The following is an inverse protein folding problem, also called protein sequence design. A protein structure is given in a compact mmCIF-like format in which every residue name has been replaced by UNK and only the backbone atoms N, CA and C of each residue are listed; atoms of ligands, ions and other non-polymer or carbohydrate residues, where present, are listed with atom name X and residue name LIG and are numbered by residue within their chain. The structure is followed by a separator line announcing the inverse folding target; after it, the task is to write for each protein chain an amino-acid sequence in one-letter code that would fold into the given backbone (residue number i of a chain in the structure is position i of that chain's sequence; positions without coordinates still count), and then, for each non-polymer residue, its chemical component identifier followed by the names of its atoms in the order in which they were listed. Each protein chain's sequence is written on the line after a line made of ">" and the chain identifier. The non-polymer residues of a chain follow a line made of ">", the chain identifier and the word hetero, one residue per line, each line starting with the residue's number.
data_IF_955554030656
#
_entry.id   IF_955554030656
#
_cell.length_a   1.000
_cell.length_b   1.000
_cell.length_c   1.000
_cell.angle_alpha   90.00
_cell.angle_beta   90.00
_cell.angle_gamma   90.00
#
_symmetry.space_group_name_H-M   'P 1'
#
loop_
_entity.id
_entity.type
_entity.pdbx_description
1 polymer ?
#
# COMPACT_ATOMS: atom_id res chain seq x y z
N UNK A 1 -32.38 -4.15 -20.88
CA UNK A 1 -32.30 -4.61 -19.96
C UNK A 1 -30.79 -4.11 -19.55
N UNK A 2 -29.71 -3.44 -20.05
CA UNK A 2 -28.49 -2.78 -20.24
C UNK A 2 -28.99 -1.41 -19.51
N UNK A 3 -29.51 -0.90 -19.97
CA UNK A 3 -30.00 0.72 -19.64
C UNK A 3 -30.61 0.99 -18.16
N UNK A 4 -31.07 -0.02 -17.23
CA UNK A 4 -31.73 0.17 -16.32
C UNK A 4 -30.95 -0.25 -14.76
N UNK A 5 -29.47 -0.84 -15.24
CA UNK A 5 -28.52 -1.41 -14.68
C UNK A 5 -27.47 -0.37 -14.01
N UNK A 6 -27.35 0.51 -15.18
CA UNK A 6 -26.38 1.84 -14.99
C UNK A 6 -26.61 3.06 -13.87
N UNK A 7 -27.92 3.21 -14.07
CA UNK A 7 -28.77 4.29 -13.27
C UNK A 7 -28.15 3.98 -11.78
N UNK A 8 -28.66 2.86 -11.43
CA UNK A 8 -28.76 1.76 -9.92
C UNK A 8 -27.64 1.66 -9.44
N UNK A 9 -26.57 1.09 -10.71
CA UNK A 9 -24.82 1.28 -10.01
C UNK A 9 -24.33 2.65 -9.55
N UNK A 10 -24.68 3.49 -10.44
CA UNK A 10 -24.55 5.16 -10.42
C UNK A 10 -24.79 5.68 -9.05
N UNK A 11 -26.21 4.88 -8.51
CA UNK A 11 -26.91 5.48 -7.54
C UNK A 11 -26.51 4.99 -6.25
N UNK A 12 -25.48 3.71 -6.06
CA UNK A 12 -25.46 3.60 -4.73
C UNK A 12 -24.29 4.55 -3.95
N UNK A 13 -24.68 4.51 -2.93
CA UNK A 13 -23.90 5.46 -1.76
C UNK A 13 -22.36 4.92 -2.03
N UNK A 14 -22.12 3.67 -1.74
CA UNK A 14 -20.54 3.09 -1.90
C UNK A 14 -19.91 3.77 -3.18
N UNK A 15 -20.92 3.50 -4.34
CA UNK A 15 -19.99 4.13 -5.80
C UNK A 15 -19.73 5.88 -5.92
N UNK A 16 -20.91 6.67 -4.73
CA UNK A 16 -20.59 7.94 -4.71
C UNK A 16 -19.09 8.32 -3.92
N UNK A 17 -18.68 7.47 -2.56
CA UNK A 17 -17.64 7.72 -2.25
C UNK A 17 -16.61 7.30 -2.69
N UNK A 18 -16.98 6.47 -3.64
CA UNK A 18 -15.09 6.03 -4.23
C UNK A 18 -15.26 7.00 -4.99
N UNK A 19 -16.03 7.45 -5.72
CA UNK A 19 -16.20 8.72 -6.82
C UNK A 19 -15.14 9.94 -6.27
N UNK A 20 -15.72 10.07 -5.45
CA UNK A 20 -15.41 10.72 -4.18
C UNK A 20 -13.87 11.00 -4.05
N UNK A 21 -13.23 10.34 -3.48
CA UNK A 21 -12.14 9.21 -3.08
C UNK A 21 -10.96 9.19 -4.65
N UNK A 22 -11.67 8.60 -5.66
CA UNK A 22 -10.83 8.69 -6.84
C UNK A 22 -10.87 10.06 -7.32
N UNK A 23 -11.73 10.92 -7.09
CA UNK A 23 -11.46 13.01 -7.07
C UNK A 23 -10.24 12.83 -5.97
N UNK A 24 -10.21 13.00 -4.94
CA UNK A 24 -9.28 13.06 -3.91
C UNK A 24 -7.89 12.85 -4.26
N UNK A 25 -7.69 11.63 -4.28
CA UNK A 25 -6.35 10.92 -4.23
C UNK A 25 -5.51 11.06 -5.68
N UNK A 26 -6.29 11.54 -7.03
CA UNK A 26 -5.70 12.23 -8.37
C UNK A 26 -5.24 13.70 -7.83
N UNK A 27 -6.33 14.27 -6.91
CA UNK A 27 -6.18 15.87 -6.45
C UNK A 27 -4.42 15.82 -5.98
N UNK A 28 -4.80 14.90 -4.86
CA UNK A 28 -2.96 14.99 -4.16
C UNK A 28 -1.94 14.42 -5.47
N UNK A 29 -2.05 12.90 -6.35
CA UNK A 29 -1.74 12.89 -7.35
C UNK A 29 -1.07 14.07 -8.23
N UNK A 30 -1.70 14.55 -8.35
CA UNK A 30 -1.63 15.87 -9.60
C UNK A 30 -0.88 17.48 -8.93
N UNK A 31 -1.43 17.53 -7.35
CA UNK A 31 -0.90 18.34 -7.12
C UNK A 31 0.27 18.38 -5.91
N UNK A 32 0.93 16.89 -5.83
CA UNK A 32 2.04 16.93 -4.91
C UNK A 32 3.44 16.40 -6.08
N UNK A 33 4.00 17.55 -6.04
CA UNK A 33 5.61 17.30 -7.01
C UNK A 33 6.34 16.30 -6.92
N UNK A 34 6.30 15.62 -8.35
CA UNK A 34 6.95 14.31 -8.24
C UNK A 34 8.19 14.07 -7.31
N UNK A 35 8.55 13.12 -6.82
CA UNK A 35 9.42 12.64 -5.79
C UNK A 35 9.68 13.15 -4.19
N UNK A 36 8.71 13.70 -3.89
CA UNK A 36 8.31 14.62 -2.68
C UNK A 36 7.53 13.70 -1.78
N UNK A 37 7.19 12.17 -1.85
CA UNK A 37 6.33 11.99 -0.70
C UNK A 37 7.37 10.72 -0.32
N UNK A 38 7.06 10.21 0.65
CA UNK A 38 8.15 8.92 1.43
C UNK A 38 8.48 8.01 0.47
N UNK A 39 9.56 7.83 0.01
CA UNK A 39 10.03 6.82 -0.73
C UNK A 39 9.99 6.77 -2.23
N UNK A 40 9.25 7.16 -2.55
CA UNK A 40 8.76 7.47 -3.93
C UNK A 40 9.59 7.30 -5.33
N UNK A 41 10.88 8.03 -4.90
CA UNK A 41 12.26 7.96 -5.55
C UNK A 41 12.51 6.06 -5.39
N UNK A 42 12.72 5.73 -4.85
CA UNK A 42 12.72 3.99 -4.77
C UNK A 42 11.63 3.07 -5.04
N UNK A 43 10.55 3.46 -5.14
CA UNK A 43 9.23 3.00 -5.50
C UNK A 43 9.45 2.79 -7.39
N UNK A 44 9.50 4.52 -7.59
CA UNK A 44 9.59 4.17 -8.72
C UNK A 44 10.80 3.92 -9.48
N UNK A 45 12.32 4.29 -9.31
CA UNK A 45 13.13 3.57 -9.68
C UNK A 45 12.58 1.30 -9.71
N UNK A 46 12.21 0.88 -8.74
CA UNK A 46 11.80 -0.72 -9.17
C UNK A 46 10.70 -0.67 -10.16
N UNK A 47 9.39 0.19 -10.29
CA UNK A 47 8.79 0.34 -11.54
C UNK A 47 9.31 0.31 -12.50
N UNK A 48 10.42 1.32 -13.04
CA UNK A 48 11.57 1.70 -13.82
C UNK A 48 12.05 1.12 -14.34
N UNK A 49 12.83 0.08 -13.49
CA UNK A 49 13.60 -1.08 -13.77
C UNK A 49 12.83 -2.40 -14.70
N UNK A 50 11.59 -2.59 -13.49
CA UNK A 50 10.40 -3.95 -14.34
C UNK A 50 10.23 -3.30 -15.51
N UNK A 51 9.70 -2.44 -15.71
CA UNK A 51 9.16 -1.55 -17.55
C UNK A 51 10.43 -1.45 -18.38
N UNK A 52 11.66 -1.72 -18.18
CA UNK A 52 12.96 -1.56 -18.91
C UNK A 52 13.37 -2.79 -19.20
N UNK A 53 13.53 -3.71 -17.94
CA UNK A 53 14.05 -5.38 -18.15
C UNK A 53 13.13 -6.31 -18.25
N UNK A 54 12.02 -5.82 -17.89
CA UNK A 54 10.64 -6.65 -18.10
C UNK A 54 11.05 -8.28 -17.04
N UNK A 55 11.85 -7.94 -15.91
CA UNK A 55 11.91 -9.07 -14.79
C UNK A 55 12.28 -8.22 -13.48
N UNK A 56 12.33 -8.50 -12.33
CA UNK A 56 12.28 -8.74 -10.68
C UNK A 56 13.71 -8.01 -10.14
N UNK A 57 14.24 -7.23 -10.19
CA UNK A 57 15.37 -6.66 -10.25
C UNK A 57 15.93 -7.68 -8.96
N UNK A 58 16.89 -7.85 -9.16
CA UNK A 58 17.99 -8.46 -7.58
C UNK A 58 18.84 -7.80 -7.81
N UNK A 59 18.90 -7.35 -6.20
CA UNK A 59 19.09 -6.91 -5.43
C UNK A 59 20.76 -7.08 -5.10
N UNK A 60 21.74 -7.63 -5.86
CA UNK A 60 22.76 -8.41 -5.26
C UNK A 60 23.89 -7.50 -4.53
N UNK A 61 23.71 -5.81 -4.83
CA UNK A 61 24.49 -5.61 -3.72
C UNK A 61 23.93 -4.39 -2.93
N UNK A 62 23.48 -4.49 -2.07
CA UNK A 62 22.22 -3.95 -0.97
C UNK A 62 23.15 -2.23 -0.79
N UNK A 63 24.44 -2.11 -1.59
CA UNK A 63 25.26 -0.83 -1.29
C UNK A 63 25.19 0.40 -2.09
N UNK A 64 24.66 -0.51 -3.37
CA UNK A 64 24.88 -0.11 -4.88
C UNK A 64 24.30 1.16 -5.26
N UNK A 65 23.06 1.25 -4.37
CA UNK A 65 22.41 2.73 -4.64
C UNK A 65 21.39 3.75 -3.34
N UNK A 66 21.13 4.21 -2.67
CA UNK A 66 20.58 5.02 -1.90
C UNK A 66 19.08 4.40 -1.90
N UNK A 67 18.35 4.25 -3.85
CA UNK A 67 17.37 3.56 -3.94
C UNK A 67 17.19 2.25 -3.76
N UNK A 68 17.67 1.18 -3.38
CA UNK A 68 17.85 0.11 -3.75
C UNK A 68 17.12 -0.60 -1.95
N UNK A 69 16.73 0.71 -1.20
CA UNK A 69 16.16 -0.33 0.09
C UNK A 69 14.73 -0.78 -0.40
N UNK A 70 14.05 0.06 -1.01
CA UNK A 70 12.57 -0.60 -1.50
C UNK A 70 12.79 -2.17 -2.79
N UNK A 71 13.62 -2.16 -3.47
CA UNK A 71 13.54 -3.56 -4.57
C UNK A 71 13.64 -4.36 -4.11
N UNK A 72 14.22 -5.16 -2.75
CA UNK A 72 13.78 -6.37 -1.97
C UNK A 72 11.93 -6.40 -1.63
N UNK A 73 11.32 -5.48 -1.90
CA UNK A 73 9.75 -5.45 -1.36
C UNK A 73 8.92 -6.63 -2.48
N UNK A 74 7.78 -7.04 -2.00
CA UNK A 74 6.87 -7.93 -3.23
C UNK A 74 6.29 -7.23 -3.98
N UNK A 75 6.09 -7.78 -5.29
CA UNK A 75 5.98 -7.27 -6.46
C UNK A 75 4.94 -6.89 -7.01
N UNK A 76 3.70 -7.18 -6.47
CA UNK A 76 2.50 -6.68 -6.93
C UNK A 76 2.16 -5.46 -7.28
N UNK A 77 2.60 -4.37 -7.22
CA UNK A 77 1.95 -3.11 -7.61
C UNK A 77 2.87 -3.05 -8.51
N UNK A 78 4.34 -2.84 -8.58
CA UNK A 78 5.64 -2.86 -8.99
C UNK A 78 5.47 -3.33 -10.72
N UNK A 79 4.74 -4.84 -10.25
CA UNK A 79 4.75 -5.27 -11.46
C UNK A 79 3.49 -4.76 -12.39
N UNK A 80 2.70 -4.56 -11.80
CA UNK A 80 1.30 -3.88 -12.18
C UNK A 80 1.61 -2.73 -13.08
N UNK A 81 2.49 -1.53 -12.35
CA UNK A 81 2.88 -0.61 -12.48
C UNK A 81 3.84 -0.44 -13.45
N UNK A 82 4.73 -1.39 -13.61
CA UNK A 82 5.71 -1.74 -14.64
C UNK A 82 5.15 -1.72 -15.90
N UNK A 83 4.38 -3.05 -15.78
CA UNK A 83 3.49 -3.08 -17.22
C UNK A 83 2.75 -1.92 -18.26
N UNK A 84 2.28 -1.06 -16.83
CA UNK A 84 1.25 0.07 -17.76
C UNK A 84 1.81 1.04 -18.22
N UNK A 85 3.81 1.25 -17.77
CA UNK A 85 4.55 2.10 -18.02
C UNK A 85 5.81 1.72 -18.96
N UNK A 86 5.23 0.28 -19.29
CA UNK A 86 6.57 -0.60 -20.10
C UNK A 86 6.90 0.36 -21.44
N UNK A 87 6.18 0.89 -22.13
CA UNK A 87 5.76 1.96 -23.51
C UNK A 87 6.89 3.05 -23.07
N UNK A 88 6.96 3.62 -22.66
CA UNK A 88 7.23 4.87 -22.31
C UNK A 88 9.35 5.38 -21.90
N UNK A 89 9.84 5.57 -22.79
CA UNK A 89 10.91 6.08 -22.45
C UNK A 89 11.34 7.06 -21.47
N UNK A 90 11.81 6.67 -20.27
CA UNK A 90 11.99 7.41 -18.80
C UNK A 90 13.32 7.59 -18.71
N UNK A 91 14.29 7.47 -19.70
CA UNK A 91 15.86 7.48 -19.25
C UNK A 91 16.11 8.84 -18.90
N UNK A 92 15.39 10.24 -19.00
CA UNK A 92 15.28 11.32 -18.55
C UNK A 92 15.34 11.43 -17.05
N UNK A 93 14.72 10.38 -16.36
CA UNK A 93 14.78 10.19 -14.87
C UNK A 93 16.11 10.62 -14.38
N UNK A 94 17.22 10.06 -14.20
CA UNK A 94 18.17 10.29 -13.52
C UNK A 94 18.57 12.58 -13.51
N UNK A 95 18.18 12.83 -14.31
CA UNK A 95 18.18 14.45 -14.47
C UNK A 95 17.18 15.06 -13.58
N UNK A 96 15.97 14.47 -13.22
CA UNK A 96 14.80 14.82 -12.69
C UNK A 96 15.54 14.60 -11.07
N UNK A 97 15.77 13.69 -11.06
CA UNK A 97 16.23 13.16 -9.48
C UNK A 97 17.50 13.99 -8.89
N UNK A 98 17.14 15.35 -8.58
CA UNK A 98 18.18 16.87 -8.07
C UNK A 98 17.78 17.05 -6.71
N UNK A 99 18.30 16.59 -5.49
CA UNK A 99 18.45 17.01 -4.53
C UNK A 99 18.28 18.71 -4.26
N UNK A 100 17.41 18.82 -3.68
CA UNK A 100 17.53 19.99 -2.88
C UNK A 100 18.33 20.59 -2.21
N UNK A 101 19.84 21.65 -1.99
CA UNK A 101 21.09 21.66 -1.72
C UNK A 101 20.48 22.18 -0.34
N UNK A 102 19.05 23.08 -0.22
CA UNK A 102 18.67 23.88 0.74
C UNK A 102 17.51 23.30 1.36
N UNK A 103 17.70 22.11 1.28
CA UNK A 103 16.36 21.37 1.57
C UNK A 103 16.33 21.05 3.61
N UNK A 104 15.43 21.69 4.25
CA UNK A 104 15.54 21.82 5.48
C UNK A 104 13.95 21.33 6.15
N UNK A 105 14.47 20.39 7.53
CA UNK A 105 13.72 19.57 8.16
C UNK A 105 12.92 20.69 9.55
N UNK A 106 13.89 21.67 9.69
CA UNK A 106 13.96 22.36 10.80
C UNK A 106 12.96 23.50 10.57
N UNK A 107 12.10 23.79 11.89
CA UNK A 107 11.45 24.98 12.08
C UNK A 107 12.00 26.07 11.64
N UNK A 108 13.72 26.12 11.79
CA UNK A 108 14.18 27.56 11.48
C UNK A 108 14.39 27.54 10.40
N UNK A 109 13.84 27.05 9.27
CA UNK A 109 13.66 27.31 7.66
C UNK A 109 12.52 26.93 7.40
N UNK A 110 11.14 27.01 7.26
CA UNK A 110 9.99 26.62 7.37
C UNK A 110 9.64 26.73 5.69
N UNK A 111 10.54 27.77 4.53
CA UNK A 111 10.75 27.92 3.82
C UNK A 111 10.76 27.14 2.67
N UNK A 112 11.54 26.27 2.70
CA UNK A 112 12.03 24.88 1.87
C UNK A 112 12.19 23.85 2.19
N UNK A 113 10.94 23.38 2.01
CA UNK A 113 10.72 22.04 2.25
C UNK A 113 10.34 21.32 1.23
N UNK A 114 10.98 21.29 0.27
CA UNK A 114 11.51 20.19 -0.82
C UNK A 114 12.53 19.38 -0.63
N UNK A 115 12.54 18.40 -1.07
CA UNK A 115 13.80 17.51 -1.27
C UNK A 115 14.49 17.81 -2.13
N UNK A 116 13.70 17.89 -3.06
CA UNK A 116 14.30 17.90 -4.98
C UNK A 116 13.93 19.35 -5.30
N UNK A 117 14.72 19.99 -6.65
CA UNK A 117 14.61 20.75 -7.73
C UNK A 117 13.30 20.25 -8.56
N UNK A 118 12.32 21.24 -8.32
CA UNK A 118 11.35 20.59 -9.23
C UNK A 118 11.59 21.67 -10.78
N UNK A 119 11.43 21.14 -12.09
CA UNK A 119 11.28 21.79 -13.28
C UNK A 119 10.04 21.68 -14.01
N UNK A 120 10.39 22.30 -15.37
CA UNK A 120 9.55 22.11 -16.57
C UNK A 120 9.14 20.91 -16.86
N UNK A 121 9.65 19.94 -16.72
CA UNK A 121 9.68 18.35 -16.95
C UNK A 121 8.05 17.95 -16.21
N UNK A 122 7.73 18.41 -14.93
CA UNK A 122 6.57 17.90 -14.43
C UNK A 122 5.55 18.48 -14.44
N UNK A 123 5.75 19.45 -15.33
CA UNK A 123 4.48 20.46 -15.90
C UNK A 123 3.69 19.53 -17.14
N UNK A 124 2.48 19.72 -17.28
CA UNK A 124 1.43 19.10 -18.35
C UNK A 124 2.05 19.69 -19.76
N UNK A 125 2.02 19.48 -20.35
CA UNK A 125 1.67 17.85 -20.42
C UNK A 125 2.94 16.90 -20.75
N UNK A 126 2.63 15.83 -19.49
CA UNK A 126 4.10 14.86 -19.02
C UNK A 126 4.80 14.35 -20.47
N UNK A 127 5.88 14.39 -20.29
CA UNK A 127 7.00 13.21 -20.95
C UNK A 127 7.89 12.63 -20.28
N UNK A 128 8.29 11.49 -20.37
CA UNK A 128 9.49 10.35 -20.46
C UNK A 128 9.20 10.40 -18.90
N UNK A 129 9.61 10.13 -17.96
CA UNK A 129 9.67 10.27 -16.33
C UNK A 129 8.56 10.43 -15.79
N UNK A 130 8.12 11.95 -16.02
CA UNK A 130 7.20 12.79 -15.22
C UNK A 130 6.13 11.78 -16.00
N UNK A 131 5.66 11.35 -17.19
CA UNK A 131 4.40 10.31 -17.77
C UNK A 131 4.37 9.24 -17.11
N UNK A 132 5.78 8.61 -16.57
CA UNK A 132 5.80 7.11 -16.17
C UNK A 132 5.00 7.56 -14.62
N UNK A 133 5.64 7.99 -14.45
CA UNK A 133 5.42 8.31 -12.73
C UNK A 133 3.78 8.65 -12.27
N UNK A 134 3.23 9.77 -13.50
CA UNK A 134 1.89 9.83 -13.24
C UNK A 134 0.92 8.60 -13.51
N UNK A 135 1.19 7.73 -14.67
CA UNK A 135 0.34 6.57 -14.82
C UNK A 135 0.91 5.45 -13.41
N UNK A 136 1.68 5.77 -13.04
CA UNK A 136 2.10 4.68 -11.97
C UNK A 136 1.58 4.88 -10.96
N UNK A 137 1.05 6.29 -9.94
CA UNK A 137 0.60 6.46 -9.32
C UNK A 137 -0.47 6.98 -10.01
N UNK A 138 -1.28 6.77 -10.77
CA UNK A 138 -2.83 6.36 -11.00
C UNK A 138 -3.41 4.82 -10.75
N UNK A 139 -2.34 3.81 -10.71
CA UNK A 139 -2.03 2.57 -10.73
C UNK A 139 -2.48 2.17 -9.20
N UNK A 140 -1.62 3.40 -8.41
CA UNK A 140 -1.81 3.43 -6.83
C UNK A 140 -3.21 3.96 -6.35
N UNK A 141 -3.97 4.57 -6.84
CA UNK A 141 -4.83 5.43 -6.79
C UNK A 141 -6.11 4.18 -7.07
N UNK A 142 -5.83 4.00 -8.25
CA UNK A 142 -6.87 2.44 -8.46
C UNK A 142 -7.10 1.82 -7.61
N UNK A 143 -5.88 0.79 -7.22
CA UNK A 143 -5.70 -0.24 -6.36
C UNK A 143 -6.08 0.40 -5.33
N UNK A 144 -5.35 1.31 -4.82
CA UNK A 144 -5.88 2.06 -3.53
C UNK A 144 -7.78 2.35 -2.96
N UNK A 145 -8.04 2.22 -4.51
CA UNK A 145 -9.74 2.42 -4.40
C UNK A 145 -10.50 0.80 -4.04
N UNK A 146 -9.44 -0.20 -4.01
CA UNK A 146 -10.31 -1.19 -3.45
C UNK A 146 -10.33 -1.23 -1.64
N UNK A 147 -9.63 -0.56 -1.34
CA UNK A 147 -9.47 -0.76 0.44
C UNK A 147 -10.58 -0.22 0.71
N UNK A 148 -11.33 1.18 0.09
CA UNK A 148 -12.98 1.64 0.28
C UNK A 148 -14.07 0.70 -0.15
N UNK A 149 -13.85 0.23 -0.87
CA UNK A 149 -14.33 -0.82 -1.16
C UNK A 149 -14.10 -2.31 -0.24
N UNK A 150 -13.28 -2.76 0.38
CA UNK A 150 -13.21 -3.38 0.99
C UNK A 150 -13.30 -3.49 2.38
N UNK A 151 -13.36 -2.21 3.09
CA UNK A 151 -13.72 -1.94 4.09
C UNK A 151 -15.44 -1.55 4.08
N UNK A 152 -16.30 -1.21 2.99
CA UNK A 152 -17.32 -1.22 2.93
C UNK A 152 -17.83 -2.86 3.23
N UNK A 153 -17.16 -3.54 2.57
CA UNK A 153 -17.43 -5.06 2.57
C UNK A 153 -17.46 -5.75 3.75
N UNK A 154 -15.79 -5.67 4.47
CA UNK A 154 -15.82 -6.02 5.91
C UNK A 154 -16.85 -5.71 7.07
N UNK A 155 -17.48 -4.92 6.90
CA UNK A 155 -18.49 -3.92 7.62
C UNK A 155 -19.79 -4.40 7.07
N UNK A 156 -20.00 -4.94 6.13
CA UNK A 156 -21.27 -5.39 5.76
C UNK A 156 -21.32 -7.01 6.07
N UNK A 157 -20.02 -8.06 6.49
CA UNK A 157 -19.52 -9.04 6.93
C UNK A 157 -20.18 -9.18 8.55
N UNK A 158 -19.25 -7.98 8.72
CA UNK A 158 -19.49 -8.01 10.38
C UNK A 158 -20.83 -7.81 11.14
N UNK A 159 -21.67 -6.85 10.22
CA UNK A 159 -23.03 -6.01 10.76
C UNK A 159 -23.64 -5.82 9.98
N UNK A 160 -24.23 -7.12 9.36
CA UNK A 160 -25.15 -7.35 8.12
C UNK A 160 -26.58 -6.50 8.09
N UNK A 161 -27.16 -5.88 9.08
CA UNK A 161 -28.07 -5.04 9.36
C UNK A 161 -27.67 -3.89 9.34
N UNK A 162 -26.30 -3.04 9.38
CA UNK A 162 -26.12 -2.06 9.80
C UNK A 162 -25.60 -1.50 8.26
N UNK A 163 -26.45 -1.38 7.32
CA UNK A 163 -25.90 -0.44 6.32
C UNK A 163 -24.91 0.82 6.45
N UNK A 164 -25.24 1.60 7.76
CA UNK A 164 -24.83 2.81 8.05
C UNK A 164 -23.34 2.88 8.42
N UNK A 165 -23.55 1.36 9.42
CA UNK A 165 -22.01 1.39 9.46
C UNK A 165 -20.87 0.93 8.10
N UNK A 166 -21.53 0.22 7.52
CA UNK A 166 -20.61 0.15 6.05
C UNK A 166 -20.20 1.32 5.11
N UNK A 167 -21.10 1.79 5.08
CA UNK A 167 -20.88 3.60 4.56
C UNK A 167 -20.47 4.17 4.89
N UNK A 168 -20.48 4.88 6.43
CA UNK A 168 -19.70 5.11 7.24
C UNK A 168 -18.39 4.34 7.28
N UNK A 169 -17.74 3.17 7.63
CA UNK A 169 -16.61 2.77 7.09
C UNK A 169 -16.12 2.99 5.89
N UNK A 170 -16.50 2.71 4.75
CA UNK A 170 -16.18 3.25 3.27
C UNK A 170 -15.75 4.88 3.20
N UNK A 171 -16.58 5.69 3.80
CA UNK A 171 -16.93 7.10 4.02
C UNK A 171 -15.72 7.33 4.57
N UNK A 172 -15.15 7.60 6.00
CA UNK A 172 -14.19 6.83 7.01
C UNK A 172 -12.75 6.77 6.03
N UNK A 173 -12.55 5.47 5.12
CA UNK A 173 -11.23 5.83 4.49
C UNK A 173 -11.39 6.07 3.52
N UNK A 174 -12.34 6.64 2.60
CA UNK A 174 -12.19 7.55 1.54
C UNK A 174 -11.75 9.17 1.90
N UNK A 175 -12.09 9.83 3.11
CA UNK A 175 -11.67 10.55 3.40
C UNK A 175 -10.69 11.02 4.27
N UNK A 176 -10.00 10.03 4.36
CA UNK A 176 -8.67 10.19 5.32
C UNK A 176 -7.23 11.05 4.52
N UNK A 177 -7.41 11.75 5.13
CA UNK A 177 -5.92 12.76 4.19
C UNK A 177 -5.02 11.92 4.17
N UNK A 178 -4.11 11.60 4.71
CA UNK A 178 -3.07 11.01 5.02
C UNK A 178 -3.26 9.51 3.67
N UNK A 179 -4.59 9.30 3.98
CA UNK A 179 -4.67 7.83 2.78
C UNK A 179 -4.36 8.01 1.60
N UNK A 180 -5.24 9.34 1.37
CA UNK A 180 -5.57 10.01 0.00
C UNK A 180 -4.09 10.39 -0.61
N UNK A 181 -3.26 11.19 0.38
CA UNK A 181 -1.95 11.66 -0.22
C UNK A 181 -1.28 10.29 -0.30
N UNK A 182 -0.87 9.43 0.42
CA UNK A 182 -0.01 8.45 -0.20
C UNK A 182 -0.49 7.56 -1.13
N UNK A 183 -1.76 7.08 -1.62
CA UNK A 183 -2.92 6.54 -2.62
C UNK A 183 -2.26 7.32 -3.96
N UNK A 184 -1.79 8.78 -3.88
CA UNK A 184 -1.43 9.75 -4.62
C UNK A 184 -0.50 9.57 -5.14
N UNK A 185 0.80 8.61 -4.53
CA UNK A 185 2.08 8.77 -4.88
C UNK A 185 2.74 7.42 -5.42
N UNK A 186 3.53 7.24 -6.24
CA UNK A 186 4.12 5.76 -6.28
C UNK A 186 4.40 5.10 -4.97
N UNK A 187 3.04 4.07 -4.50
CA UNK A 187 3.48 3.72 -3.58
C UNK A 187 2.36 2.07 -3.48
N UNK A 188 3.23 0.83 -3.32
CA UNK A 188 2.69 -0.23 -2.82
C UNK A 188 2.13 -0.51 -0.86
N UNK A 189 1.50 0.88 -0.59
CA UNK A 189 1.08 1.15 0.62
C UNK A 189 -0.57 0.72 0.86
N UNK A 190 -1.02 2.00 -0.40
CA UNK A 190 -2.29 1.53 -0.47
C UNK A 190 -2.93 0.30 -0.99
N UNK A 191 -2.00 -0.51 -2.25
CA UNK A 191 -2.20 -1.71 -2.56
C UNK A 191 -2.32 -2.66 -1.07
N UNK A 192 -1.30 -2.37 -0.31
CA UNK A 192 -1.38 -3.64 0.53
C UNK A 192 -2.84 -3.13 1.36
N UNK A 193 -2.84 -1.78 1.78
CA UNK A 193 -4.22 -2.04 2.90
C UNK A 193 -5.05 -2.58 1.94
N UNK A 194 -5.26 -2.00 0.48
CA UNK A 194 -6.84 -2.86 0.18
C UNK A 194 -6.74 -4.51 -0.07
N UNK A 195 -5.54 -4.89 -0.34
CA UNK A 195 -5.26 -6.74 -0.13
C UNK A 195 -5.90 -6.79 1.25
N UNK A 196 -5.82 -6.23 2.39
CA UNK A 196 -5.69 -6.51 3.94
C UNK A 196 -7.04 -6.40 4.04
N UNK A 197 -7.48 -5.39 3.79
CA UNK A 197 -9.50 -4.98 3.85
C UNK A 197 -10.06 -5.83 3.39
N UNK A 198 -9.65 -6.52 2.23
CA UNK A 198 -10.70 -7.43 1.30
C UNK A 198 -10.04 -8.68 1.97
N UNK A 199 -8.94 -9.25 2.52
CA UNK A 199 -8.66 -10.36 3.22
C UNK A 199 -9.67 -10.62 4.32
N UNK A 200 -9.31 -9.25 4.88
CA UNK A 200 -10.32 -9.27 6.23
C UNK A 200 -11.44 -9.72 6.30
N UNK A 201 -12.46 -8.78 4.90
CA UNK A 201 -13.84 -9.23 4.22
C UNK A 201 -14.31 -10.90 3.90
N UNK A 202 -12.87 -11.07 3.53
CA UNK A 202 -13.01 -12.56 3.08
C UNK A 202 -12.67 -13.51 4.54
N UNK A 203 -12.08 -13.37 5.72
CA UNK A 203 -11.84 -13.88 6.71
C UNK A 203 -13.30 -13.85 7.45
N UNK A 204 -14.04 -12.67 7.62
CA UNK A 204 -15.36 -12.47 8.67
C UNK A 204 -16.45 -13.48 7.63
N UNK A 205 -16.08 -13.74 6.26
CA UNK A 205 -17.04 -14.34 5.80
C UNK A 205 -16.95 -16.27 5.92
N UNK A 206 -15.43 -16.36 5.93
CA UNK A 206 -15.16 -17.60 6.23
C UNK A 206 -15.47 -17.93 7.27
N UNK A 207 -15.61 -17.33 8.70
CA UNK A 207 -15.93 -17.23 9.84
C UNK A 207 -17.39 -18.00 9.93
N UNK A 208 -18.49 -17.29 9.37
CA UNK A 208 -19.51 -17.38 8.90
C UNK A 208 -20.10 -18.65 8.29
N UNK A 209 -19.21 -18.92 7.42
CA UNK A 209 -19.77 -19.91 5.92
C UNK A 209 -18.52 -20.29 5.58
N UNK A 210 -18.01 -21.11 6.04
CA UNK A 210 -16.32 -22.08 5.78
C UNK A 210 -16.13 -22.74 4.75
N UNK A 211 -17.00 -22.49 3.60
CA UNK A 211 -16.62 -23.93 2.49
C UNK A 211 -15.40 -23.33 1.67
N UNK A 212 -14.87 -24.70 1.28
CA UNK A 212 -13.39 -24.58 0.40
C UNK A 212 -13.49 -23.26 -0.68
N UNK A 213 -14.66 -22.90 -1.43
CA UNK A 213 -14.55 -21.98 -2.06
C UNK A 213 -13.66 -20.80 -1.17
N UNK A 214 -14.60 -20.46 -0.17
CA UNK A 214 -14.35 -19.44 0.54
C UNK A 214 -13.25 -18.85 1.26
N UNK A 215 -12.24 -20.13 1.87
CA UNK A 215 -10.84 -20.70 2.11
C UNK A 215 -9.78 -20.22 1.07
N UNK A 216 -9.96 -20.48 -0.49
CA UNK A 216 -9.05 -20.93 -1.43
C UNK A 216 -9.59 -18.82 -1.71
N UNK A 217 -10.99 -18.40 -1.96
CA UNK A 217 -10.69 -16.68 -1.77
C UNK A 217 -10.18 -16.17 -0.63
N UNK A 218 -10.23 -16.40 0.37
CA UNK A 218 -9.50 -15.66 1.58
C UNK A 218 -7.65 -16.38 1.46
N UNK A 219 -7.45 -17.34 0.69
CA UNK A 219 -5.96 -17.86 0.58
C UNK A 219 -5.80 -16.87 -0.51
N UNK A 220 -6.22 -16.71 -1.78
CA UNK A 220 -5.89 -15.53 -2.35
C UNK A 220 -5.53 -13.88 -2.14
N UNK A 221 -6.54 -13.26 -1.29
CA UNK A 221 -6.33 -12.33 -0.97
C UNK A 221 -5.47 -12.06 0.57
N UNK A 222 -4.63 -13.21 0.95
CA UNK A 222 -3.47 -13.30 1.79
C UNK A 222 -2.65 -13.54 1.12
N UNK A 223 -2.39 -13.94 -0.27
CA UNK A 223 -1.26 -14.11 -1.06
C UNK A 223 -1.22 -13.18 -1.56
N UNK A 224 -2.18 -11.96 -2.26
CA UNK A 224 -2.04 -11.00 -2.70
C UNK A 224 -1.45 -9.66 -1.48
N UNK A 225 -2.17 -9.85 -0.47
CA UNK A 225 -1.63 -8.81 0.53
C UNK A 225 0.37 -8.89 0.58
N UNK A 226 0.38 -10.24 0.99
CA UNK A 226 1.74 -10.97 1.10
C UNK A 226 2.41 -9.92 -0.33
N UNK A 227 2.01 -10.18 -1.28
CA UNK A 227 2.82 -10.28 -2.67
C UNK A 227 2.78 -8.41 -2.73
N UNK A 228 1.76 -7.78 -1.88
CA UNK A 228 2.10 -6.17 -2.15
C UNK A 228 2.63 -5.54 -1.14
N UNK A 229 3.05 -6.33 0.02
CA UNK A 229 3.96 -5.67 1.14
C UNK A 229 4.15 -6.66 2.13
N UNK A 230 5.56 -6.76 2.62
CA UNK A 230 5.75 -7.91 3.58
C UNK A 230 4.69 -7.77 4.89
N UNK A 231 4.49 -6.92 5.52
CA UNK A 231 3.85 -6.33 6.12
C UNK A 231 2.18 -7.12 6.21
N UNK A 232 1.38 -7.28 5.07
CA UNK A 232 0.61 -8.52 4.79
C UNK A 232 0.61 -9.61 5.24
N UNK A 233 1.40 -10.11 5.87
CA UNK A 233 1.31 -11.49 5.88
C UNK A 233 0.93 -11.42 7.93
N UNK A 234 1.01 -10.07 8.30
CA UNK A 234 0.60 -10.61 9.58
C UNK A 234 -1.21 -11.07 9.45
N UNK A 235 -1.87 -10.59 8.03
CA UNK A 235 -3.12 -11.22 8.30
C UNK A 235 -2.86 -12.72 8.19
N UNK A 236 -1.87 -13.46 7.73
CA UNK A 236 -2.02 -15.21 8.16
C UNK A 236 -1.98 -15.66 9.17
N UNK A 237 -0.93 -14.50 10.22
CA UNK A 237 -1.39 -15.15 11.81
C UNK A 237 -2.35 -14.71 12.15
N UNK A 238 -3.32 -14.02 11.79
CA UNK A 238 -4.81 -13.59 12.15
C UNK A 238 -5.77 -14.53 11.87
N UNK A 239 -5.83 -14.72 10.47
CA UNK A 239 -6.86 -15.73 9.33
C UNK A 239 -6.24 -17.22 10.36
N UNK A 240 -4.94 -17.72 10.55
CA UNK A 240 -4.74 -18.85 11.26
C UNK A 240 -5.21 -19.16 12.88
N UNK A 241 -4.99 -18.03 13.51
CA UNK A 241 -5.19 -17.77 15.08
C UNK A 241 -6.92 -17.73 15.13
N UNK A 242 -7.50 -17.31 13.98
CA UNK A 242 -9.00 -17.06 14.19
C UNK A 242 -9.60 -18.94 13.54
N UNK A 243 -9.13 -19.16 12.71
CA UNK A 243 -9.42 -20.61 12.12
C UNK A 243 -9.21 -22.03 13.49
N UNK A 244 -7.63 -21.79 13.72
CA UNK A 244 -7.35 -22.72 14.38
C UNK A 244 -8.21 -22.43 16.33
N UNK A 245 -7.65 -21.15 16.66
CA UNK A 245 -9.28 -21.09 18.31
C UNK A 245 -10.20 -21.38 17.59
N UNK A 246 -11.22 -21.15 16.48
CA UNK A 246 -12.64 -22.04 15.98
C UNK A 246 -12.21 -23.19 16.34
N UNK A 247 -10.98 -23.82 15.29
CA UNK A 247 -11.25 -25.55 15.77
C UNK A 247 -11.02 -26.01 17.00
N UNK A 248 -10.03 -25.48 17.46
CA UNK A 248 -9.60 -25.86 19.20
C UNK A 248 -10.77 -26.03 19.69
N UNK A 249 -11.42 -24.89 19.97
CA UNK A 249 -12.52 -24.11 21.01
C UNK A 249 -14.06 -25.89 20.32
N UNK A 250 -14.19 -25.55 19.34
CA UNK A 250 -15.75 -25.98 18.68
C UNK A 250 -15.22 -27.90 18.06
N UNK A 251 -13.89 -28.12 18.62
CA UNK A 251 -13.44 -29.91 18.24
C UNK A 251 -13.55 -29.82 17.18
N UNK A 252 -13.76 -28.99 16.18
CA UNK A 252 -13.86 -28.86 14.63
C UNK A 252 -12.74 -29.63 13.65
N UNK A 253 -12.89 -30.96 13.30
CA UNK A 253 -11.69 -31.17 12.26
C UNK A 253 -11.81 -30.44 11.08
N UNK A 254 -13.41 -30.49 10.33
CA UNK A 254 -13.66 -29.40 9.26
C UNK A 254 -12.30 -28.06 9.39
N UNK A 255 -12.32 -27.05 10.11
CA UNK A 255 -11.91 -25.67 10.50
C UNK A 255 -10.11 -26.48 10.38
N UNK A 256 -9.67 -27.48 11.10
CA UNK A 256 -8.16 -27.91 10.73
C UNK A 256 -7.66 -28.48 8.97
N UNK A 257 -8.98 -28.81 7.93
CA UNK A 257 -8.81 -29.03 6.65
C UNK A 257 -8.47 -27.75 6.16
N UNK A 258 -9.18 -26.55 6.51
CA UNK A 258 -9.63 -25.68 6.30
C UNK A 258 -8.66 -24.70 6.21
N UNK A 259 -7.76 -24.88 7.41
CA UNK A 259 -6.39 -24.01 7.93
C UNK A 259 -5.30 -25.00 6.85
N UNK A 260 -5.50 -26.10 6.85
CA UNK A 260 -4.62 -27.09 5.71
C UNK A 260 -4.83 -26.32 4.51
N UNK A 261 -5.71 -26.04 4.01
CA UNK A 261 -6.30 -25.71 2.54
C UNK A 261 -5.61 -24.13 2.52
N UNK A 262 -6.13 -23.37 3.32
CA UNK A 262 -5.57 -22.02 3.30
C UNK A 262 -4.21 -22.18 3.09
N UNK A 263 -3.23 -22.77 3.54
CA UNK A 263 -1.58 -22.93 3.76
C UNK A 263 -1.40 -23.01 2.58
N UNK A 264 -1.97 -24.09 1.69
CA UNK A 264 -1.76 -24.83 0.10
C UNK A 264 -1.88 -23.99 -0.30
N UNK A 265 -2.88 -23.03 -0.10
CA UNK A 265 -2.95 -21.76 -1.43
C UNK A 265 -2.39 -20.70 -1.44
N UNK A 266 -2.23 -20.27 0.15
CA UNK A 266 -1.16 -19.26 0.47
C UNK A 266 -0.02 -19.94 -0.32
N UNK A 267 0.69 -20.76 0.15
CA UNK A 267 2.21 -21.07 -0.57
C UNK A 267 2.23 -21.47 -1.33
N UNK A 268 1.17 -22.07 -2.81
CA UNK A 268 0.91 -22.25 -4.07
C UNK A 268 0.99 -21.11 -4.66
N UNK A 269 0.46 -19.49 -3.90
CA UNK A 269 0.17 -18.66 -4.90
C UNK A 269 1.33 -17.56 -4.82
N UNK A 270 2.46 -17.54 -3.21
CA UNK A 270 3.03 -16.43 -2.75
C UNK A 270 4.69 -17.66 -2.47
N UNK A 271 4.53 -18.65 -2.62
CA UNK A 271 6.07 -19.15 -2.20
C UNK A 271 6.97 -18.95 -3.27
N UNK A 272 6.90 -19.15 -4.38
CA UNK A 272 7.70 -18.58 -5.70
C UNK A 272 8.52 -17.62 -5.05
N UNK A 273 8.20 -16.37 -4.52
CA UNK A 273 8.65 -15.06 -4.43
C UNK A 273 9.43 -15.19 -2.97
N UNK A 274 9.51 -16.00 -1.89
CA UNK A 274 10.20 -16.49 -0.97
C UNK A 274 11.17 -17.49 -1.30
N UNK A 275 10.62 -18.51 -2.43
CA UNK A 275 11.72 -19.23 -2.88
C UNK A 275 12.86 -18.36 -3.73
N UNK A 276 12.97 -17.60 -4.31
CA UNK A 276 13.13 -15.93 -5.28
C UNK A 276 14.38 -15.42 -4.05
N UNK A 277 13.45 -14.71 -3.43
CA UNK A 277 14.64 -13.99 -2.45
C UNK A 277 15.58 -15.12 -1.39
N UNK A 278 15.11 -15.68 -0.95
CA UNK A 278 16.54 -17.09 -0.16
C UNK A 278 17.52 -17.39 -1.53
N UNK A 279 17.24 -17.24 -2.57
CA UNK A 279 17.89 -17.73 -3.62
C UNK A 279 19.05 -15.97 -4.48
N UNK A 280 18.39 -14.96 -4.31
CA UNK A 280 18.98 -14.06 -4.61
C UNK A 280 20.20 -13.53 -3.62
N UNK A 281 19.17 -13.37 -1.97
CA UNK A 281 19.45 -12.72 -1.26
C UNK A 281 19.96 -13.26 -0.05
N UNK A 282 19.36 -14.98 -0.20
CA UNK A 282 19.99 -15.95 1.22
C UNK A 282 18.79 -14.64 2.32
N UNK A 283 18.10 -14.77 2.11
CA UNK A 283 16.85 -14.09 3.02
C UNK A 283 15.32 -14.28 2.67
N UNK A 284 14.60 -15.00 3.64
CA UNK A 284 13.46 -15.32 2.94
C UNK A 284 12.34 -13.73 2.36
N UNK A 285 12.56 -13.00 3.39
CA UNK A 285 12.07 -11.39 3.27
C UNK A 285 12.93 -10.41 2.60
N UNK A 286 13.90 -10.47 2.77
CA UNK A 286 15.02 -9.12 2.07
C UNK A 286 15.35 -8.02 3.10
N UNK A 287 14.66 -8.67 4.14
CA UNK A 287 14.99 -7.47 5.55
C UNK A 287 16.14 -7.35 5.69
N UNK A 288 17.03 -8.48 5.56
CA UNK A 288 18.84 -8.15 6.08
C UNK A 288 18.98 -6.83 4.84
N UNK A 289 18.74 -7.04 3.46
CA UNK A 289 18.96 -6.43 2.58
C UNK A 289 18.35 -4.71 2.94
N UNK A 290 16.99 -4.79 3.37
CA UNK A 290 16.47 -3.41 4.15
C UNK A 290 17.45 -3.09 4.98
N UNK A 291 17.65 -3.69 6.12
CA UNK A 291 18.31 -3.15 7.57
C UNK A 291 19.56 -2.46 7.23
N UNK A 292 20.36 -3.18 5.74
CA UNK A 292 21.71 -2.52 5.92
C UNK A 292 21.01 -1.38 4.69
N UNK A 293 20.46 -0.76 4.70
CA UNK A 293 20.31 0.69 3.95
C UNK A 293 19.85 1.42 5.11
N UNK A 294 18.77 0.79 5.79
CA UNK A 294 17.95 1.71 6.87
C UNK A 294 18.10 2.00 8.07
N UNK A 295 19.31 0.75 8.42
CA UNK A 295 19.91 0.46 9.42
C UNK A 295 19.06 0.27 10.57
N UNK A 296 19.72 -0.22 12.10
CA UNK A 296 18.78 -0.99 12.98
C UNK A 296 18.48 0.43 13.97
N UNK A 297 17.61 0.23 14.38
CA UNK A 297 16.95 1.04 15.47
C UNK A 297 18.31 1.05 16.90
N UNK A 298 18.36 1.81 17.11
CA UNK A 298 19.40 1.77 18.47
C UNK A 298 18.91 1.19 19.87
N UNK A 299 19.63 0.08 20.04
CA UNK A 299 19.19 -0.48 21.51
C UNK A 299 18.60 0.86 22.72
N UNK A 300 18.10 -0.04 23.79
CA UNK A 300 17.62 0.99 24.14
C UNK A 300 15.94 1.60 24.66
N UNK A 301 15.72 1.32 23.83
CA UNK A 301 13.98 1.69 23.60
C UNK A 301 13.49 1.08 24.82
N UNK A 302 12.60 1.87 25.38
CA UNK A 302 11.16 1.69 26.48
C UNK A 302 10.26 1.79 26.12
N UNK A 303 9.75 2.47 27.08
CA UNK A 303 7.53 2.41 26.81
C UNK A 303 8.05 3.99 26.65
N UNK A 304 8.52 5.17 27.39
CA UNK A 304 8.86 6.29 26.64
C UNK A 304 8.67 6.69 24.82
N UNK A 305 9.90 5.86 25.09
CA UNK A 305 9.71 5.79 23.35
C UNK A 305 8.93 5.60 22.57
N UNK A 306 7.54 4.40 23.09
CA UNK A 306 6.79 3.79 22.45
C UNK A 306 5.56 4.62 22.54
N UNK A 307 5.36 6.04 23.59
CA UNK A 307 4.53 6.84 23.67
C UNK A 307 4.89 7.97 22.42
N UNK A 308 6.01 8.36 22.55
CA UNK A 308 6.56 9.48 21.33
C UNK A 308 6.65 9.43 19.93
N UNK A 309 6.56 7.74 19.78
CA UNK A 309 6.16 7.30 18.67
C UNK A 309 4.77 7.00 18.20
N UNK A 310 4.06 6.58 18.96
CA UNK A 310 2.38 7.21 18.95
C UNK A 310 1.96 8.41 18.71
N UNK A 311 2.44 8.97 19.39
CA UNK A 311 1.87 10.68 18.77
C UNK A 311 2.39 10.56 17.42
N UNK A 312 3.45 10.60 17.27
CA UNK A 312 3.88 10.01 15.35
C UNK A 312 3.28 9.39 14.93
N UNK A 313 2.84 8.51 14.69
CA UNK A 313 1.59 7.38 14.35
C UNK A 313 0.41 8.60 14.17
N UNK A 314 -0.27 8.73 15.47
CA UNK A 314 -1.20 9.54 15.43
C UNK A 314 -1.28 10.67 14.52
N UNK A 315 0.10 11.90 14.69
CA UNK A 315 0.05 12.69 13.54
C UNK A 315 -0.07 12.80 11.67
N UNK A 316 0.40 11.15 11.92
CA UNK A 316 0.79 10.72 10.63
C UNK A 316 -0.18 10.19 10.13
N UNK A 317 -1.46 9.26 10.94
CA UNK A 317 -2.51 8.72 10.46
C UNK A 317 -3.35 9.63 9.67
N UNK A 318 -3.46 11.01 10.66
CA UNK A 318 -4.55 11.45 10.18
C UNK A 318 -3.97 12.74 8.90
N UNK A 319 -2.51 13.40 8.87
CA UNK A 319 -1.89 13.87 7.80
C UNK A 319 -0.92 14.17 7.96
N UNK A 320 0.24 14.03 7.12
CA UNK A 320 1.58 14.01 7.62
C UNK A 320 2.03 14.49 6.07
N UNK A 321 2.00 15.57 5.38
CA UNK A 321 2.37 15.01 3.96
C UNK A 321 3.90 15.75 3.54
N UNK A 322 4.26 15.52 2.20
CA UNK A 322 5.44 15.66 1.73
C UNK A 322 6.29 14.23 2.32
N UNK A 323 7.88 13.81 2.50
CA UNK A 323 7.93 13.25 3.04
C UNK A 323 8.12 13.62 4.46
N UNK A 324 6.95 13.59 5.41
CA UNK A 324 7.08 13.91 6.97
C UNK A 324 7.15 15.21 7.32
N UNK A 325 7.22 15.88 6.46
CA UNK A 325 7.59 17.40 7.01
C UNK A 325 6.39 18.33 6.59
N UNK A 326 5.35 18.02 6.07
CA UNK A 326 4.08 19.15 5.81
C UNK A 326 2.95 18.66 6.88
N UNK A 327 2.86 19.13 8.10
CA UNK A 327 2.30 18.77 9.06
C UNK A 327 0.72 19.61 8.53
N UNK A 328 -0.68 19.20 8.72
CA UNK A 328 -1.47 19.65 8.72
C UNK A 328 -1.55 21.00 9.88
N UNK A 329 -2.52 21.95 9.56
CA UNK A 329 -2.41 23.05 10.47
C UNK A 329 -2.92 23.18 12.24
N UNK A 330 -1.85 23.17 13.27
CA UNK A 330 -2.41 22.79 14.31
C UNK A 330 -3.84 22.68 14.71
N UNK A 331 -4.62 23.58 14.70
CA UNK A 331 -6.24 23.72 15.14
C UNK A 331 -6.93 21.94 14.74
N UNK A 332 -6.41 22.19 13.01
CA UNK A 332 -6.92 20.38 12.83
C UNK A 332 -6.62 19.60 13.84
N UNK A 333 -5.42 19.32 14.22
CA UNK A 333 -4.59 17.93 15.25
C UNK A 333 -5.75 18.29 16.08
N UNK A 334 -6.21 19.46 17.07
CA UNK A 334 -6.68 19.96 18.22
C UNK A 334 -7.84 19.63 18.46
N UNK A 335 -8.54 19.53 16.96
CA UNK A 335 -9.92 18.87 17.07
C UNK A 335 -10.28 17.35 16.57
N UNK A 336 -8.88 16.85 16.21
CA UNK A 336 -8.98 15.24 15.89
C UNK A 336 -8.97 14.47 16.83
#
# INVERSE_FOLDING_TARGET
>A
MISAVLPRLLVSPLWLIVLVYLALATGYSLTTPLLETPDEVAHYEYVREIAQQHALPAQTDPTSASWAQENHQPPLYYVLAGAATSGIDASNYSAMVRRNPYAAFDEQKPDNRNIFLHGRAEFFPWQGAALGMHIARVVSVLLSALAVVGAYFLSRELFPARLDVAIGSAAFVAFLPQFDFIAGAVSNDGTVTAMCALGLAALARVWHDARAKQVVWLGGWLSLAALSKASGMLLWGISAGVLGLEALWRRDMQRWRQLVLLAVVVLALTGWWFARNQIFYNDWLGVDTHLVVSGLREPGWGFGDFVDQWNEIEISFWGLFGAGNVPLPQPVYDFL
#
